data_IF_670766878984
#
_entry.id   IF_670766878984
#
_cell.length_a   1.000
_cell.length_b   1.000
_cell.length_c   1.000
_cell.angle_alpha   90.00
_cell.angle_beta   90.00
_cell.angle_gamma   90.00
#
_symmetry.space_group_name_H-M   'P 1'
#
loop_
_entity.id
_entity.type
_entity.pdbx_description
1 polymer ?
#
# COMPACT_ATOMS: atom_id res chain seq x y z
N UNK A 1 13.13 8.54 3.47
CA UNK A 1 12.16 9.17 5.13
C UNK A 1 11.66 9.91 3.83
N UNK A 2 11.36 10.34 2.58
CA UNK A 2 10.28 10.81 2.20
C UNK A 2 8.89 10.86 2.02
N UNK A 3 8.86 9.18 2.04
CA UNK A 3 7.53 8.71 1.70
C UNK A 3 6.71 9.00 3.43
N UNK A 4 7.69 8.69 4.36
CA UNK A 4 6.66 8.59 5.74
C UNK A 4 6.38 10.53 5.80
N UNK A 5 7.10 11.32 5.35
CA UNK A 5 6.75 12.95 5.69
C UNK A 5 5.29 12.86 4.83
N UNK A 6 5.13 12.66 3.79
CA UNK A 6 4.31 12.34 2.91
C UNK A 6 2.87 11.80 2.99
N UNK A 7 3.16 10.84 4.14
CA UNK A 7 1.90 10.18 5.26
C UNK A 7 1.40 11.26 6.56
N UNK A 8 2.37 11.69 6.72
CA UNK A 8 2.27 12.73 8.05
C UNK A 8 1.60 13.62 7.59
N UNK A 9 1.56 14.08 6.19
CA UNK A 9 0.91 15.70 5.63
C UNK A 9 -0.42 14.91 4.69
N UNK A 10 -1.09 13.82 5.14
CA UNK A 10 -2.15 13.51 4.67
C UNK A 10 -3.19 13.63 5.86
N UNK A 11 -4.05 14.58 5.83
CA UNK A 11 -5.04 14.60 6.81
C UNK A 11 -6.23 13.48 6.62
N UNK A 12 -6.60 13.30 7.86
CA UNK A 12 -8.15 12.22 7.37
C UNK A 12 -7.61 10.78 8.03
N UNK A 13 -8.49 10.06 8.65
CA UNK A 13 -8.31 8.26 8.94
C UNK A 13 -8.08 7.60 8.16
N UNK A 14 -8.70 7.97 6.52
CA UNK A 14 -8.17 7.67 5.38
C UNK A 14 -6.90 7.63 4.49
N UNK A 15 -5.67 7.14 4.76
CA UNK A 15 -4.55 7.19 3.42
C UNK A 15 -4.94 6.70 1.95
N UNK A 16 -5.45 7.35 0.67
CA UNK A 16 -5.70 6.89 -0.44
C UNK A 16 -4.11 6.77 -1.36
N UNK A 17 -3.87 5.61 -1.64
CA UNK A 17 -2.84 5.26 -2.75
C UNK A 17 -3.17 4.81 -4.14
N UNK A 18 -2.87 5.62 -5.07
CA UNK A 18 -3.08 5.15 -6.40
C UNK A 18 -1.82 4.47 -6.85
N UNK A 19 -2.31 3.52 -7.42
CA UNK A 19 -1.21 2.21 -7.83
C UNK A 19 -1.33 2.33 -9.73
N UNK A 20 -2.35 2.69 -9.77
CA UNK A 20 -2.14 2.84 -11.33
C UNK A 20 -0.50 2.91 -12.15
N UNK A 21 0.24 3.88 -11.51
CA UNK A 21 1.43 4.67 -12.15
C UNK A 21 2.82 3.70 -11.71
N UNK A 22 2.14 2.50 -10.96
CA UNK A 22 3.47 1.93 -10.57
C UNK A 22 3.54 0.71 -11.77
N UNK A 23 4.98 0.55 -12.04
CA UNK A 23 5.07 0.03 -13.07
C UNK A 23 6.03 -1.58 -12.88
N UNK A 24 7.02 -1.52 -11.97
CA UNK A 24 7.59 -2.28 -11.62
C UNK A 24 7.09 -2.60 -9.74
N UNK A 25 6.41 -3.86 -10.03
CA UNK A 25 6.53 -4.55 -8.76
C UNK A 25 7.23 -5.62 -8.48
N UNK A 26 8.04 -5.55 -7.37
CA UNK A 26 8.84 -6.87 -6.75
C UNK A 26 8.22 -7.10 -5.51
N UNK A 27 8.61 -8.53 -4.78
CA UNK A 27 8.28 -8.84 -3.16
C UNK A 27 8.63 -7.76 -2.66
N UNK A 28 10.19 -6.76 -3.00
CA UNK A 28 9.93 -5.67 -1.77
C UNK A 28 8.94 -4.24 -2.01
N UNK A 29 8.57 -4.04 -3.32
CA UNK A 29 7.21 -3.22 -3.29
C UNK A 29 6.41 -3.95 -2.16
N UNK A 30 5.74 -4.99 -2.36
CA UNK A 30 4.59 -5.88 -1.54
C UNK A 30 5.55 -4.99 0.18
N UNK A 31 6.38 -5.84 0.54
CA UNK A 31 6.85 -5.60 1.81
C UNK A 31 7.27 -3.81 2.05
N UNK A 32 7.35 -2.76 1.32
CA UNK A 32 6.59 -1.76 1.31
C UNK A 32 5.26 -1.07 2.07
N UNK A 33 4.55 -1.79 1.08
CA UNK A 33 2.87 -2.01 1.13
C UNK A 33 2.78 -1.88 2.45
N UNK A 34 2.96 -3.06 2.80
CA UNK A 34 2.66 -3.74 4.54
C UNK A 34 2.92 -2.88 5.71
N UNK A 35 4.57 -2.48 5.12
CA UNK A 35 5.10 -1.45 6.46
C UNK A 35 4.44 -0.27 6.45
N UNK A 36 3.81 0.35 5.29
CA UNK A 36 2.90 1.47 5.23
C UNK A 36 1.91 1.40 6.07
N UNK A 37 1.05 -0.02 5.81
CA UNK A 37 -0.22 0.01 6.04
C UNK A 37 0.38 0.13 7.83
N UNK A 38 1.24 -0.73 8.04
CA UNK A 38 1.67 -1.39 9.80
C UNK A 38 1.66 0.23 10.42
N UNK A 39 2.41 1.00 9.77
CA UNK A 39 2.65 2.46 10.21
C UNK A 39 1.28 3.43 10.61
N UNK A 40 0.47 3.24 9.24
CA UNK A 40 -0.85 3.94 9.36
C UNK A 40 -1.60 3.25 10.05
N UNK A 41 -2.03 1.82 10.19
CA UNK A 41 -2.48 1.57 11.61
C UNK A 41 -2.26 1.83 13.17
N UNK A 42 -0.97 2.21 13.71
CA UNK A 42 -0.33 2.64 14.46
C UNK A 42 -0.56 4.15 14.66
N UNK A 43 -0.78 4.99 13.83
CA UNK A 43 -1.11 6.17 14.12
C UNK A 43 -2.88 5.87 13.64
N UNK A 44 -3.75 5.10 13.80
CA UNK A 44 -5.00 4.64 13.50
C UNK A 44 -5.82 5.33 12.52
N UNK A 45 -5.17 5.12 11.51
CA UNK A 45 -5.08 5.74 9.97
C UNK A 45 -5.09 4.50 8.99
N UNK A 46 -6.25 4.00 7.98
CA UNK A 46 -6.36 3.28 7.24
C UNK A 46 -5.90 3.27 5.76
N UNK A 47 -4.84 2.45 5.11
CA UNK A 47 -4.46 2.56 4.00
C UNK A 47 -5.46 1.97 3.20
N UNK A 48 -6.30 2.62 2.02
CA UNK A 48 -6.57 2.36 0.63
C UNK A 48 -5.63 2.45 -0.34
N UNK A 49 -5.48 1.25 -1.37
CA UNK A 49 -4.94 1.77 -2.71
C UNK A 49 -6.40 1.23 -3.73
N UNK A 50 -5.73 2.13 -4.40
CA UNK A 50 -6.80 2.27 -5.86
C UNK A 50 -6.35 1.85 -7.30
N UNK A 51 -6.88 1.59 -8.28
CA UNK A 51 -6.51 1.27 -9.15
C UNK A 51 -5.16 0.44 -9.37
N UNK A 52 -5.42 -0.79 -8.52
CA UNK A 52 -4.87 -2.01 -8.36
C UNK A 52 -4.22 -2.66 -9.94
N UNK A 53 -2.98 -2.73 -10.51
CA UNK A 53 -2.46 -3.46 -11.60
C UNK A 53 -2.50 -4.92 -11.85
N UNK A 54 -3.25 -5.34 -12.14
CA UNK A 54 -3.75 -6.68 -12.57
C UNK A 54 -2.58 -7.74 -12.04
N UNK A 55 -1.59 -7.33 -12.70
CA UNK A 55 0.05 -7.75 -12.47
C UNK A 55 0.53 -7.92 -10.69
N UNK A 56 0.04 -6.71 -10.11
CA UNK A 56 0.26 -6.25 -8.60
C UNK A 56 -0.82 -7.37 -7.87
N UNK A 57 -1.75 -7.45 -8.75
CA UNK A 57 -3.10 -8.26 -7.20
C UNK A 57 -2.25 -9.84 -8.17
N UNK A 58 -1.98 -10.67 -8.98
CA UNK A 58 -1.70 -11.81 -9.37
C UNK A 58 0.01 -12.30 -7.95
N UNK A 59 0.85 -11.09 -8.36
CA UNK A 59 2.24 -11.36 -6.98
C UNK A 59 1.50 -11.27 -5.75
N UNK A 60 0.74 -10.67 -5.35
CA UNK A 60 0.74 -10.72 -4.37
C UNK A 60 -0.90 -11.66 -3.52
N UNK A 61 -1.33 -12.28 -4.79
CA UNK A 61 -1.64 -13.80 -4.65
C UNK A 61 -0.76 -14.85 -4.72
N UNK A 62 0.35 -14.68 -5.37
CA UNK A 62 1.79 -15.79 -4.92
C UNK A 62 1.96 -15.37 -3.85
N UNK A 63 1.78 -14.28 -3.19
CA UNK A 63 2.55 -14.41 -1.73
C UNK A 63 1.77 -14.62 -0.87
N UNK A 64 0.50 -14.82 -1.01
CA UNK A 64 -0.15 -15.23 0.26
C UNK A 64 -1.23 -14.03 1.01
N UNK A 65 -0.48 -13.24 0.33
CA UNK A 65 -0.46 -11.34 0.93
C UNK A 65 -1.69 -10.51 0.64
N UNK A 66 -2.41 -10.82 -0.52
CA UNK A 66 -3.14 -10.32 -1.31
C UNK A 66 -5.00 -10.18 -0.22
N UNK A 67 -5.21 -10.49 0.73
CA UNK A 67 -6.05 -10.15 1.54
C UNK A 67 -5.41 -9.19 2.58
N UNK A 68 -4.62 -9.07 2.46
CA UNK A 68 -3.85 -7.76 3.70
C UNK A 68 -3.90 -6.44 2.83
N UNK A 69 -3.50 -6.33 1.85
CA UNK A 69 -3.84 -5.42 1.09
C UNK A 69 -5.15 -4.96 -0.08
N UNK A 70 -6.07 -6.02 0.27
CA UNK A 70 -7.04 -5.83 -0.80
C UNK A 70 -8.23 -5.01 -0.29
N UNK A 71 -8.79 -3.86 -1.52
CA UNK A 71 -8.81 -3.30 -1.44
C UNK A 71 -10.29 -2.87 -0.36
#
# INVERSE_FOLDING_TARGET
>A
MELKQALSQQAGPVVMLDAASLRVFDSSAVAVLLELRRQLRAEGKTLQVSHWPRRLEDLMGLYGVGELLAP
#
